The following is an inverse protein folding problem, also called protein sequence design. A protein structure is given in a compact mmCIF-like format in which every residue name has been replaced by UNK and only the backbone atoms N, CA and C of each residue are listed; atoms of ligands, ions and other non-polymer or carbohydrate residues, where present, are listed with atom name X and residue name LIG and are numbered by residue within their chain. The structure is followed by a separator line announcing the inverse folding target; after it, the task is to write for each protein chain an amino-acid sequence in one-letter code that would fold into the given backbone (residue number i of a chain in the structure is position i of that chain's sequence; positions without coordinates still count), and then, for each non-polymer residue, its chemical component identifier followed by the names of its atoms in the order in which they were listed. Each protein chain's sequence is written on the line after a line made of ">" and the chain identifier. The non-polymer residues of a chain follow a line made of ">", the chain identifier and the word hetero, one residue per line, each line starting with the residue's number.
data_IF_139706101867
#
_entry.id   IF_139706101867
#
_cell.length_a   1.000
_cell.length_b   1.000
_cell.length_c   1.000
_cell.angle_alpha   90.00
_cell.angle_beta   90.00
_cell.angle_gamma   90.00
#
_symmetry.space_group_name_H-M   'P 1'
#
loop_
_entity.id
_entity.type
_entity.pdbx_description
1 polymer ?
#
# COMPACT_ATOMS: atom_id res chain seq x y z
N UNK A 1 6.57 23.13 -32.36
CA UNK A 1 5.66 22.09 -31.78
C UNK A 1 5.32 22.85 -30.67
N UNK A 2 3.98 23.34 -30.77
CA UNK A 2 3.74 23.65 -29.37
C UNK A 2 3.65 22.82 -27.95
N UNK A 3 4.38 22.94 -27.17
CA UNK A 3 4.24 21.78 -26.05
C UNK A 3 3.32 22.39 -25.43
N UNK A 4 1.81 21.65 -24.93
CA UNK A 4 0.90 21.65 -24.29
C UNK A 4 1.23 21.78 -22.85
N UNK A 5 0.48 22.73 -21.94
CA UNK A 5 1.26 22.54 -20.79
C UNK A 5 -0.01 21.35 -20.00
N UNK A 6 1.27 20.57 -19.01
CA UNK A 6 0.83 19.47 -18.30
C UNK A 6 0.12 20.00 -17.08
N UNK A 7 -1.46 19.24 -17.61
CA UNK A 7 -2.74 19.22 -16.05
C UNK A 7 -1.82 19.24 -14.89
N UNK A 8 -2.41 19.95 -14.23
CA UNK A 8 -2.23 20.24 -12.98
C UNK A 8 -1.81 18.66 -11.73
N UNK A 9 -2.93 17.67 -12.26
CA UNK A 9 -3.33 15.85 -11.84
C UNK A 9 -1.77 15.11 -12.29
N UNK A 10 -1.33 15.56 -14.05
CA UNK A 10 -0.28 14.67 -14.14
C UNK A 10 0.84 15.17 -13.46
N UNK A 11 0.99 16.52 -13.18
CA UNK A 11 2.60 17.44 -12.24
C UNK A 11 2.07 16.15 -11.13
N UNK A 12 0.88 16.08 -10.61
CA UNK A 12 1.30 15.30 -9.35
C UNK A 12 1.49 14.11 -9.48
N UNK A 13 1.07 13.22 -10.49
CA UNK A 13 0.93 12.30 -10.68
C UNK A 13 2.77 11.71 -11.19
N UNK A 14 3.26 12.59 -11.63
CA UNK A 14 4.57 12.14 -11.92
C UNK A 14 5.60 12.69 -10.36
N UNK A 15 5.32 13.40 -9.75
CA UNK A 15 5.58 14.14 -8.55
C UNK A 15 5.80 12.37 -7.89
N UNK A 16 4.43 12.07 -7.38
CA UNK A 16 4.23 11.00 -6.52
C UNK A 16 4.84 9.66 -6.63
N UNK A 17 4.67 9.03 -8.09
CA UNK A 17 5.60 8.28 -9.01
C UNK A 17 6.86 8.15 -8.47
N UNK A 18 7.95 9.57 -8.47
CA UNK A 18 8.98 9.44 -7.98
C UNK A 18 9.16 9.69 -6.42
N UNK A 19 8.39 9.74 -6.15
CA UNK A 19 8.51 10.70 -4.52
C UNK A 19 8.12 9.40 -3.35
N UNK A 20 9.15 8.96 -2.24
CA UNK A 20 9.85 8.35 -1.31
C UNK A 20 10.49 9.29 -0.36
N UNK A 21 9.47 9.03 0.86
CA UNK A 21 10.02 9.63 1.92
C UNK A 21 9.03 10.03 2.95
N UNK A 22 9.29 10.69 3.96
CA UNK A 22 8.31 11.19 5.23
C UNK A 22 7.39 11.89 4.44
N UNK A 23 5.98 12.04 5.09
CA UNK A 23 4.72 12.88 4.67
C UNK A 23 4.74 14.18 5.51
N UNK A 24 4.44 15.00 4.84
CA UNK A 24 4.42 16.41 5.17
C UNK A 24 3.27 17.40 5.36
N UNK A 25 2.18 17.16 6.28
CA UNK A 25 0.85 18.33 6.12
C UNK A 25 0.94 19.20 6.02
N UNK A 26 2.32 20.04 5.95
CA UNK A 26 2.64 21.43 6.25
C UNK A 26 2.81 22.17 4.62
N UNK A 27 3.59 21.11 3.55
CA UNK A 27 4.26 21.08 2.53
C UNK A 27 3.01 22.19 1.80
N UNK A 28 4.38 23.25 1.39
CA UNK A 28 3.40 24.39 0.77
C UNK A 28 2.32 23.66 -1.20
N UNK A 29 3.45 22.55 -1.35
CA UNK A 29 2.79 22.08 -2.99
C UNK A 29 1.24 21.36 -2.94
N UNK A 30 1.49 20.72 -1.68
CA UNK A 30 0.00 20.04 -1.25
C UNK A 30 -1.03 20.54 -1.12
N UNK A 31 -0.29 21.37 -0.07
CA UNK A 31 -2.12 22.84 0.09
C UNK A 31 -1.95 23.58 -0.99
N UNK A 32 -1.56 23.86 -2.33
CA UNK A 32 -1.53 24.46 -3.54
C UNK A 32 -2.24 23.55 -4.07
N UNK A 33 -2.12 22.21 -4.50
CA UNK A 33 -2.99 21.25 -4.89
C UNK A 33 -4.12 21.31 -4.52
N UNK A 34 -4.57 21.17 -3.26
CA UNK A 34 -5.50 21.27 -2.81
C UNK A 34 -6.73 22.50 -3.24
N UNK A 35 -6.61 23.83 -3.46
CA UNK A 35 -6.58 24.95 -3.76
C UNK A 35 -7.02 24.63 -5.03
N UNK A 36 -6.11 24.18 -6.03
CA UNK A 36 -6.33 23.82 -7.69
C UNK A 36 -7.42 22.80 -7.80
N UNK A 37 -7.62 21.56 -7.15
CA UNK A 37 -9.08 21.01 -6.99
C UNK A 37 -9.88 21.64 -6.74
N UNK A 38 -10.14 22.38 -5.57
CA UNK A 38 -11.22 23.00 -5.74
C UNK A 38 -11.81 23.70 -6.88
N UNK A 39 -10.68 24.50 -7.32
CA UNK A 39 -11.34 24.91 -8.75
C UNK A 39 -11.59 24.15 -9.72
N UNK A 40 -11.33 22.98 -10.02
CA UNK A 40 -11.46 22.04 -11.03
C UNK A 40 -13.01 21.08 -10.25
N UNK A 41 -13.42 21.45 -9.32
CA UNK A 41 -14.62 20.98 -8.75
C UNK A 41 -15.99 21.30 -10.34
N UNK A 42 -15.84 22.41 -10.71
CA UNK A 42 -16.82 22.89 -11.68
C UNK A 42 -16.65 22.53 -13.09
N UNK A 43 -15.49 22.01 -13.51
CA UNK A 43 -14.88 21.42 -14.40
C UNK A 43 -14.77 20.42 -15.45
N UNK A 44 -13.90 19.67 -14.22
CA UNK A 44 -13.18 18.49 -14.30
C UNK A 44 -13.19 18.13 -12.80
N UNK A 45 -14.29 17.14 -12.47
CA UNK A 45 -14.46 16.64 -10.59
C UNK A 45 -13.69 15.38 -10.67
N UNK A 46 -13.23 14.64 -11.97
CA UNK A 46 -12.65 13.47 -12.12
C UNK A 46 -10.78 13.99 -11.36
N UNK A 47 -10.20 15.13 -11.98
CA UNK A 47 -9.13 15.44 -11.94
C UNK A 47 -9.01 16.51 -10.95
N UNK A 48 -10.34 16.96 -10.99
CA UNK A 48 -10.34 17.34 -9.16
C UNK A 48 -10.06 16.32 -7.50
N UNK A 49 -10.72 15.50 -7.56
CA UNK A 49 -10.73 14.24 -7.09
C UNK A 49 -9.39 13.52 -6.81
N UNK A 50 -8.96 13.37 -7.73
CA UNK A 50 -8.04 12.49 -8.02
C UNK A 50 -6.89 13.40 -7.20
N UNK A 51 -6.79 14.89 -7.82
CA UNK A 51 -5.52 15.72 -7.35
C UNK A 51 -5.80 15.49 -6.07
N UNK A 52 -7.01 15.87 -4.94
CA UNK A 52 -6.97 16.26 -3.47
C UNK A 52 -6.70 14.87 -3.17
N UNK A 53 -6.48 13.75 -3.35
CA UNK A 53 -6.09 12.27 -3.19
C UNK A 53 -5.28 12.28 -2.89
N UNK A 54 -4.21 12.47 -4.03
CA UNK A 54 -2.78 12.72 -3.91
C UNK A 54 -2.32 13.73 -3.31
N UNK A 55 -2.72 14.90 -3.31
CA UNK A 55 -2.39 15.61 -1.92
C UNK A 55 -2.85 15.02 -0.39
N UNK A 56 -4.16 15.05 -0.03
CA UNK A 56 -3.97 14.03 1.12
C UNK A 56 -2.78 12.88 1.38
N UNK A 57 -2.34 11.73 0.42
CA UNK A 57 -1.82 10.98 0.58
C UNK A 57 -0.49 11.36 1.21
N UNK A 58 0.10 12.47 0.45
CA UNK A 58 1.47 13.44 0.84
C UNK A 58 1.38 13.77 2.14
N UNK A 59 0.45 14.15 2.37
CA UNK A 59 -0.44 14.97 3.83
C UNK A 59 -0.38 13.79 4.90
N UNK A 60 -0.33 12.93 4.78
CA UNK A 60 -0.37 11.85 5.56
C UNK A 60 -2.10 11.33 6.15
N UNK A 61 -2.87 11.73 5.46
CA UNK A 61 -4.50 12.18 5.64
C UNK A 61 -4.91 10.85 4.78
N UNK A 62 -5.06 9.64 4.97
CA UNK A 62 -5.07 8.49 4.40
C UNK A 62 -6.93 8.17 4.50
N UNK A 63 -7.49 8.36 5.81
CA UNK A 63 -9.20 8.86 4.99
C UNK A 63 -9.53 9.44 4.21
N UNK A 64 -8.97 10.92 3.76
CA UNK A 64 -9.38 11.76 3.39
C UNK A 64 -9.20 11.29 1.64
N UNK A 65 -8.01 11.31 1.58
CA UNK A 65 -7.23 10.29 0.59
C UNK A 65 -8.41 9.22 -0.46
N UNK A 66 -8.68 8.61 0.25
CA UNK A 66 -9.46 6.98 0.41
C UNK A 66 -11.03 7.40 -0.23
N UNK A 67 -11.79 8.86 0.57
CA UNK A 67 -12.44 9.73 0.21
C UNK A 67 -12.95 9.85 -1.32
N UNK A 68 -11.70 10.71 -1.35
CA UNK A 68 -11.13 11.24 -2.60
C UNK A 68 -10.68 10.53 -3.78
N UNK A 69 -10.28 8.76 -3.86
CA UNK A 69 -9.54 8.38 -5.07
C UNK A 69 -11.50 7.38 -4.89
N UNK A 70 -11.89 7.32 -3.79
CA UNK A 70 -13.67 6.35 -4.26
C UNK A 70 -14.01 7.54 -5.28
N UNK A 71 -14.38 8.87 -4.83
CA UNK A 71 -15.09 9.96 -5.42
C UNK A 71 -14.79 9.58 -6.92
N UNK A 72 -13.15 9.83 -7.22
CA UNK A 72 -12.72 10.02 -8.77
C UNK A 72 -13.04 8.34 -9.73
N UNK A 73 -13.11 7.19 -8.49
CA UNK A 73 -13.16 6.06 -8.98
C UNK A 73 -14.93 6.09 -9.56
N UNK A 74 -15.94 6.45 -8.75
CA UNK A 74 -17.23 6.34 -8.70
C UNK A 74 -17.36 7.29 -10.40
N UNK A 75 -16.89 8.47 -10.64
CA UNK A 75 -16.84 9.12 -12.04
C UNK A 75 -16.19 8.15 -13.51
N UNK A 76 -15.10 8.00 -13.38
CA UNK A 76 -14.66 6.91 -13.89
C UNK A 76 -13.85 5.78 -13.37
N UNK A 77 -14.56 4.37 -13.96
CA UNK A 77 -13.97 3.08 -13.36
C UNK A 77 -12.98 2.01 -14.19
N UNK A 78 -12.51 2.59 -14.96
CA UNK A 78 -11.40 2.19 -15.82
C UNK A 78 -9.51 2.85 -15.43
N UNK A 79 -8.88 2.01 -15.89
CA UNK A 79 -7.17 2.34 -15.75
C UNK A 79 -7.11 2.83 -14.71
N UNK A 80 -6.36 4.51 -14.77
CA UNK A 80 -5.63 5.19 -13.51
C UNK A 80 -6.65 5.50 -12.48
N UNK A 81 -7.69 5.13 -12.56
CA UNK A 81 -8.92 5.68 -11.59
C UNK A 81 -9.04 4.69 -10.35
N UNK A 82 -8.99 3.25 -10.78
CA UNK A 82 -9.16 1.78 -10.43
C UNK A 82 -7.81 1.88 -9.86
N UNK A 83 -6.59 2.09 -10.39
CA UNK A 83 -5.38 1.80 -10.26
C UNK A 83 -5.23 2.86 -8.67
N UNK A 84 -5.28 3.89 -8.69
CA UNK A 84 -5.02 4.95 -7.68
C UNK A 84 -6.16 4.35 -6.56
N UNK A 85 -7.82 4.20 -6.94
CA UNK A 85 -8.36 3.71 -5.49
C UNK A 85 -8.00 2.40 -4.24
N UNK A 86 -7.55 1.48 -6.14
CA UNK A 86 -7.03 0.18 -4.99
C UNK A 86 -5.44 0.35 -4.50
N UNK A 87 -4.95 1.03 -4.47
CA UNK A 87 -3.42 1.81 -4.23
C UNK A 87 -3.41 2.44 -3.02
N UNK A 88 -4.48 3.37 -2.78
CA UNK A 88 -5.04 3.80 -1.29
C UNK A 88 -6.09 3.09 -0.68
N UNK A 89 -6.86 1.84 -1.28
CA UNK A 89 -7.50 1.01 -0.22
C UNK A 89 -6.46 0.18 0.31
N UNK A 90 -4.84 -0.68 -0.63
CA UNK A 90 -4.25 -0.87 0.41
C UNK A 90 -3.13 -0.50 1.04
N UNK A 91 -3.00 1.14 0.66
CA UNK A 91 -1.84 2.01 2.29
C UNK A 91 -2.69 2.27 2.96
N UNK A 92 -4.23 2.07 3.36
CA UNK A 92 -5.40 2.19 4.45
C UNK A 92 -5.09 0.58 5.11
N UNK A 93 -4.68 -0.13 4.63
CA UNK A 93 -5.10 -1.56 5.24
C UNK A 93 -5.81 -2.45 4.93
N UNK A 94 -6.71 -1.49 4.13
CA UNK A 94 -8.33 -2.15 3.33
C UNK A 94 -8.08 -3.12 2.88
N UNK A 95 -7.40 -4.35 2.55
CA UNK A 95 -6.79 -5.38 1.47
C UNK A 95 -7.87 -6.20 0.95
N UNK A 96 -9.02 -6.32 1.96
CA UNK A 96 -10.10 -7.49 1.47
C UNK A 96 -10.69 -6.77 -0.35
N UNK A 97 -10.86 -5.40 0.68
CA UNK A 97 -12.05 -4.27 0.02
C UNK A 97 -10.82 -3.72 -1.67
N UNK A 98 -9.54 -3.93 -1.56
CA UNK A 98 -8.66 -3.41 -2.64
C UNK A 98 -9.03 -4.62 -3.70
N UNK A 99 -8.85 -5.69 -2.55
CA UNK A 99 -8.97 -7.53 -3.75
C UNK A 99 -10.22 -7.11 -4.78
N UNK A 100 -11.60 -7.04 -3.95
CA UNK A 100 -12.84 -6.93 -4.61
C UNK A 100 -12.97 -6.01 -5.72
N UNK A 101 -12.48 -4.52 -5.38
CA UNK A 101 -12.81 -3.59 -6.15
C UNK A 101 -11.27 -3.94 -7.53
N UNK A 102 -10.70 -4.98 -7.35
CA UNK A 102 -9.73 -5.43 -8.07
C UNK A 102 -10.14 -6.58 -9.49
N UNK A 103 -10.68 -7.12 -8.80
CA UNK A 103 -11.18 -8.69 -9.08
C UNK A 103 -12.77 -8.07 -10.19
N UNK A 104 -13.51 -7.37 -9.44
CA UNK A 104 -14.52 -6.55 -10.25
C UNK A 104 -13.82 -5.82 -11.44
N UNK A 105 -12.75 -4.98 -11.54
CA UNK A 105 -11.46 -4.28 -12.69
C UNK A 105 -11.76 -5.31 -13.53
N UNK A 106 -11.06 -6.61 -13.23
CA UNK A 106 -10.66 -7.39 -14.24
C UNK A 106 -11.97 -8.08 -14.91
N UNK A 107 -13.23 -8.32 -14.25
CA UNK A 107 -13.83 -8.95 -14.84
C UNK A 107 -14.24 -7.62 -15.83
N UNK A 108 -14.36 -6.36 -15.58
CA UNK A 108 -14.85 -5.41 -16.54
C UNK A 108 -13.54 -5.56 -17.92
N UNK A 109 -12.88 -5.66 -17.68
CA UNK A 109 -11.23 -5.01 -18.56
C UNK A 109 -10.08 -6.68 -17.91
N UNK A 110 -10.06 -7.48 -18.53
CA UNK A 110 -9.18 -8.40 -18.61
C UNK A 110 -7.58 -7.73 -19.22
N UNK A 111 -7.59 -7.11 -19.47
CA UNK A 111 -6.19 -6.04 -19.83
C UNK A 111 -5.61 -5.50 -18.94
N UNK A 112 -6.13 -5.38 -17.67
CA UNK A 112 -5.53 -4.53 -16.98
C UNK A 112 -4.24 -4.88 -15.96
N UNK A 113 -3.62 -4.39 -16.50
CA UNK A 113 -1.88 -5.30 -16.04
C UNK A 113 -1.37 -4.65 -14.28
N UNK A 114 -2.02 -3.93 -14.23
CA UNK A 114 -1.22 -2.77 -12.50
C UNK A 114 -2.46 -3.56 -11.45
N UNK A 115 -3.82 -3.90 -12.02
CA UNK A 115 -4.16 -5.10 -11.18
C UNK A 115 -4.26 -6.08 -10.43
N UNK A 116 -3.22 -7.03 -10.81
CA UNK A 116 -2.65 -8.33 -10.67
C UNK A 116 -1.68 -8.09 -9.56
N UNK A 117 -0.60 -7.80 -9.59
CA UNK A 117 0.47 -7.23 -8.64
C UNK A 117 -0.19 -6.72 -7.06
N UNK A 118 -1.14 -5.91 -7.41
CA UNK A 118 -2.25 -5.31 -6.31
C UNK A 118 -2.84 -6.62 -5.43
N UNK A 119 -3.69 -7.32 -6.18
CA UNK A 119 -4.28 -8.64 -5.69
C UNK A 119 -2.81 -9.56 -5.09
N UNK A 120 -2.02 -9.39 -5.55
CA UNK A 120 -0.71 -10.52 -5.36
C UNK A 120 -0.56 -9.66 -3.89
N UNK A 121 0.18 -8.70 -3.88
CA UNK A 121 0.10 -7.95 -2.46
C UNK A 121 -0.62 -7.99 -1.42
N UNK A 122 -2.03 -7.69 -1.66
CA UNK A 122 -2.91 -7.78 -0.41
C UNK A 122 -3.20 -9.02 -0.49
N UNK A 123 -3.28 -10.26 -1.14
CA UNK A 123 -3.28 -11.75 -0.68
C UNK A 123 -2.13 -12.43 0.22
N UNK A 124 -0.78 -11.50 0.08
CA UNK A 124 -0.14 -11.89 0.93
C UNK A 124 -0.30 -11.24 2.07
N UNK A 125 -1.08 -10.27 2.25
CA UNK A 125 -0.81 -9.76 3.95
C UNK A 125 -2.19 -10.23 4.09
N UNK A 126 -3.39 -10.77 3.76
CA UNK A 126 -4.23 -11.67 3.91
C UNK A 126 -4.48 -13.15 4.24
N UNK A 127 -2.84 -13.47 3.63
CA UNK A 127 -2.99 -15.11 3.91
C UNK A 127 -3.97 -16.18 3.39
N UNK A 128 -4.26 -15.40 1.94
CA UNK A 128 -5.48 -15.57 0.81
C UNK A 128 -4.88 -15.95 -0.24
N UNK A 129 -4.48 -17.19 -0.82
CA UNK A 129 -4.22 -17.43 -2.11
C UNK A 129 -5.32 -17.48 -3.31
N UNK A 130 -6.99 -17.49 -2.65
CA UNK A 130 -8.24 -17.44 -3.72
C UNK A 130 -8.03 -16.41 -4.87
N UNK A 131 -8.31 -14.98 -4.07
CA UNK A 131 -7.83 -13.85 -5.02
C UNK A 131 -6.63 -13.62 -6.14
N UNK A 132 -5.84 -14.50 -5.93
CA UNK A 132 -4.52 -14.52 -6.67
C UNK A 132 -4.76 -15.25 -7.99
N UNK A 133 -5.22 -16.77 -7.65
CA UNK A 133 -5.99 -17.77 -8.53
C UNK A 133 -6.85 -16.89 -9.70
N UNK A 134 -8.06 -16.15 -8.81
CA UNK A 134 -8.86 -16.04 -9.55
C UNK A 134 -8.70 -14.81 -10.40
N UNK A 135 -7.49 -13.64 -9.97
CA UNK A 135 -6.83 -12.71 -10.59
C UNK A 135 -6.43 -13.53 -12.12
N UNK A 136 -5.13 -14.26 -11.99
CA UNK A 136 -4.80 -14.68 -13.28
C UNK A 136 -5.57 -15.44 -14.00
N UNK A 137 -6.30 -16.35 -14.07
CA UNK A 137 -7.40 -16.75 -14.21
C UNK A 137 -8.41 -15.46 -15.46
N UNK A 138 -8.74 -14.97 -14.83
CA UNK A 138 -9.30 -13.66 -15.56
C UNK A 138 -8.31 -13.00 -16.37
N UNK A 139 -7.31 -13.00 -16.09
CA UNK A 139 -6.28 -11.90 -16.77
C UNK A 139 -6.13 -12.69 -18.72
N UNK A 140 -6.51 -11.74 -19.23
CA UNK A 140 -5.59 -12.11 -20.79
C UNK A 140 -4.93 -10.82 -21.82
N UNK A 141 -4.02 -10.70 -20.74
CA UNK A 141 -3.18 -9.33 -21.27
C UNK A 141 -1.95 -10.57 -21.95
N UNK A 142 -1.10 -10.11 -22.98
CA UNK A 142 0.22 -11.10 -23.37
C UNK A 142 1.50 -10.92 -22.92
N UNK A 143 1.12 -9.70 -23.09
CA UNK A 143 2.73 -9.03 -22.74
C UNK A 143 3.46 -9.30 -21.08
N UNK A 144 2.57 -9.47 -19.76
CA UNK A 144 3.11 -9.50 -18.85
C UNK A 144 3.06 -10.83 -18.25
N UNK A 145 2.04 -11.67 -18.95
CA UNK A 145 1.85 -13.25 -18.47
C UNK A 145 2.43 -14.10 -17.72
N UNK A 146 3.62 -14.59 -18.07
CA UNK A 146 4.70 -15.09 -17.31
C UNK A 146 5.17 -14.44 -16.48
N UNK A 147 5.68 -13.16 -16.10
CA UNK A 147 5.64 -12.59 -15.44
C UNK A 147 5.14 -12.58 -13.76
N UNK A 148 3.47 -12.31 -14.49
CA UNK A 148 2.22 -12.40 -13.32
C UNK A 148 2.42 -14.11 -12.72
N UNK A 149 2.41 -14.80 -13.67
CA UNK A 149 2.48 -16.39 -13.39
C UNK A 149 3.26 -16.78 -12.26
N UNK A 150 4.88 -16.07 -12.49
CA UNK A 150 5.80 -16.58 -11.85
C UNK A 150 5.70 -15.60 -10.28
N UNK A 151 5.51 -14.60 -10.52
CA UNK A 151 4.68 -13.65 -9.09
C UNK A 151 3.93 -14.24 -8.39
N UNK A 152 3.04 -15.06 -9.11
CA UNK A 152 1.54 -15.58 -8.75
C UNK A 152 2.05 -16.73 -7.72
N UNK A 153 2.80 -17.77 -8.02
CA UNK A 153 3.58 -18.95 -8.01
C UNK A 153 4.03 -18.65 -6.38
N UNK A 154 5.22 -17.75 -7.22
CA UNK A 154 5.92 -17.28 -5.55
C UNK A 154 5.40 -16.87 -4.46
N UNK A 155 4.01 -15.88 -5.01
CA UNK A 155 3.30 -15.42 -3.47
C UNK A 155 2.19 -16.49 -3.19
N UNK A 156 2.29 -17.61 -3.53
CA UNK A 156 1.41 -18.75 -3.09
C UNK A 156 2.31 -19.27 -2.37
N UNK A 157 3.18 -19.85 -2.86
CA UNK A 157 4.55 -20.01 -1.90
C UNK A 157 4.57 -19.13 -0.16
N UNK A 158 4.74 -18.29 -0.85
CA UNK A 158 5.08 -17.28 0.36
C UNK A 158 4.00 -17.04 1.60
N UNK A 159 2.63 -17.74 0.73
CA UNK A 159 1.78 -17.45 1.97
C UNK A 159 1.64 -19.05 2.88
N UNK A 160 1.85 -19.91 2.37
CA UNK A 160 1.64 -21.16 2.73
C UNK A 160 3.29 -21.45 3.57
N UNK A 161 4.54 -20.78 3.56
CA UNK A 161 5.34 -20.46 3.97
C UNK A 161 4.83 -19.49 5.78
N UNK A 162 4.28 -18.65 5.24
CA UNK A 162 4.23 -17.18 6.25
C UNK A 162 2.63 -18.25 7.09
N UNK A 163 2.02 -19.06 6.71
CA UNK A 163 1.03 -19.78 6.96
C UNK A 163 1.99 -20.88 8.44
N UNK A 164 2.75 -21.91 7.76
CA UNK A 164 3.58 -22.52 8.68
C UNK A 164 4.27 -21.61 9.54
N UNK A 165 4.82 -20.52 9.28
CA UNK A 165 5.92 -19.87 10.29
C UNK A 165 4.61 -19.30 11.28
N UNK A 166 3.65 -18.84 11.26
CA UNK A 166 2.65 -18.31 12.35
C UNK A 166 2.67 -19.76 13.12
N UNK A 167 2.10 -20.99 12.36
CA UNK A 167 1.49 -22.02 13.40
C UNK A 167 2.56 -22.16 14.36
N UNK A 168 3.63 -22.48 13.71
CA UNK A 168 5.20 -22.82 14.52
C UNK A 168 5.67 -21.56 15.96
N UNK A 169 5.23 -20.46 15.65
CA UNK A 169 5.05 -19.35 16.51
C UNK A 169 3.77 -19.25 17.28
N UNK A 170 3.10 -19.89 17.20
CA UNK A 170 1.60 -19.92 18.02
C UNK A 170 1.07 -18.35 17.89
N UNK A 171 1.26 -17.83 16.87
CA UNK A 171 0.55 -16.81 16.16
C UNK A 171 -0.78 -16.98 15.70
N UNK A 172 -1.81 -15.89 16.03
CA UNK A 172 -3.29 -16.61 15.37
C UNK A 172 -2.66 -16.07 13.70
N UNK A 173 -3.41 -16.54 12.77
CA UNK A 173 -3.87 -15.74 11.30
C UNK A 173 -3.66 -14.07 11.05
N UNK A 174 -5.54 -14.19 12.41
CA UNK A 174 -5.64 -13.16 12.26
C UNK A 174 -5.47 -12.29 13.09
N UNK A 175 -3.96 -12.15 13.91
CA UNK A 175 -3.30 -11.54 14.77
C UNK A 175 -2.27 -10.70 13.33
N UNK A 176 -2.41 -11.29 12.96
CA UNK A 176 -1.39 -11.03 12.01
C UNK A 176 -1.63 -10.10 11.04
N UNK A 177 -2.82 -10.34 10.39
CA UNK A 177 -3.79 -9.57 9.35
C UNK A 177 -3.93 -8.16 9.92
N UNK A 178 -4.45 -8.36 11.06
CA UNK A 178 -4.53 -6.75 11.90
C UNK A 178 -3.13 -6.41 12.21
N UNK A 179 -2.21 -6.89 12.70
CA UNK A 179 -1.03 -6.47 12.79
C UNK A 179 -0.59 -5.47 11.37
N UNK A 180 -0.52 -6.28 9.89
CA UNK A 180 -0.42 -5.73 8.53
C UNK A 180 -1.44 -4.73 8.30
N UNK A 181 -2.67 -4.87 8.84
CA UNK A 181 -3.50 -3.81 8.40
C UNK A 181 -3.34 -2.23 9.23
N UNK A 182 -2.73 -2.73 10.32
CA UNK A 182 -2.67 -1.52 11.40
C UNK A 182 -1.17 -0.81 11.01
N UNK A 183 -0.19 -2.15 10.25
CA UNK A 183 1.05 -0.84 9.87
C UNK A 183 1.18 -0.19 8.23
N UNK A 184 0.32 -0.67 7.79
CA UNK A 184 0.06 -0.10 6.07
C UNK A 184 -0.87 1.31 6.68
N UNK A 185 -1.43 1.32 7.39
CA UNK A 185 -2.70 2.47 7.72
C UNK A 185 -1.75 3.45 8.55
N UNK A 186 -0.68 3.00 9.62
CA UNK A 186 0.42 3.99 10.23
C UNK A 186 0.99 4.42 9.07
N UNK A 187 1.86 3.55 8.34
CA UNK A 187 2.99 3.96 7.30
C UNK A 187 2.53 5.38 6.58
N UNK A 188 1.34 5.30 6.47
CA UNK A 188 0.27 5.83 4.92
C UNK A 188 0.09 7.34 5.73
N UNK A 189 0.08 7.98 7.59
CA UNK A 189 0.43 8.67 7.97
C UNK A 189 2.03 9.20 7.87
N UNK A 190 3.03 8.63 8.06
CA UNK A 190 4.22 9.19 8.22
C UNK A 190 5.23 9.11 7.16
N UNK A 191 4.34 8.10 5.90
CA UNK A 191 5.41 8.01 4.89
C UNK A 191 5.20 7.78 3.84
N UNK A 192 5.36 8.66 2.69
CA UNK A 192 4.66 8.07 1.21
C UNK A 192 5.67 7.59 0.66
N UNK A 193 5.32 6.38 0.02
CA UNK A 193 6.51 5.81 -1.32
C UNK A 193 6.22 4.64 -1.19
N UNK A 194 7.19 3.60 -2.11
CA UNK A 194 7.31 2.05 -2.27
C UNK A 194 7.90 1.46 -0.52
N UNK A 195 7.35 0.60 -0.42
CA UNK A 195 8.02 -0.02 0.88
C UNK A 195 8.10 -1.35 0.39
N UNK A 196 8.74 -2.24 0.66
CA UNK A 196 9.18 -4.07 0.50
C UNK A 196 9.18 -4.18 2.39
N UNK A 197 8.94 -5.62 2.54
CA UNK A 197 8.90 -6.07 3.52
C UNK A 197 9.30 -7.69 3.87
N UNK A 198 10.18 -8.42 4.86
CA UNK A 198 9.94 -9.40 4.73
C UNK A 198 10.22 -9.88 6.41
N UNK A 199 8.81 -11.13 6.41
CA UNK A 199 8.68 -11.64 7.42
C UNK A 199 9.36 -13.17 7.78
N UNK A 200 10.03 -12.88 8.70
CA UNK A 200 11.03 -14.11 9.09
C UNK A 200 10.57 -14.40 11.03
N UNK A 201 10.68 -16.04 10.92
CA UNK A 201 10.85 -15.93 12.39
C UNK A 201 12.57 -16.10 13.16
N UNK A 202 12.56 -15.65 14.50
CA UNK A 202 13.82 -15.41 14.46
C UNK A 202 13.59 -15.84 16.40
N UNK A 203 14.83 -16.72 16.72
CA UNK A 203 14.86 -17.24 17.98
C UNK A 203 15.86 -15.79 19.09
N UNK A 204 15.10 -15.57 19.98
CA UNK A 204 15.47 -15.12 21.08
C UNK A 204 16.14 -15.68 22.28
N UNK A 205 16.57 -15.29 23.39
CA UNK A 205 17.01 -15.78 24.72
C UNK A 205 15.92 -16.38 25.07
N UNK A 206 14.64 -15.92 24.84
CA UNK A 206 13.61 -15.73 26.06
C UNK A 206 12.29 -16.80 24.74
N UNK A 207 11.98 -16.75 23.49
CA UNK A 207 11.19 -17.17 23.03
C UNK A 207 11.54 -16.89 22.17
N UNK A 208 10.75 -17.82 20.68
CA UNK A 208 10.63 -17.45 19.21
C UNK A 208 9.71 -16.05 18.93
N UNK A 209 10.07 -15.18 18.21
CA UNK A 209 9.12 -14.33 17.72
C UNK A 209 9.38 -14.12 16.13
N UNK A 210 8.28 -13.54 16.04
CA UNK A 210 7.86 -13.27 14.52
C UNK A 210 8.43 -11.47 14.16
N UNK A 211 9.54 -11.24 13.13
CA UNK A 211 9.95 -10.42 12.90
C UNK A 211 9.84 -9.63 11.60
N UNK A 212 8.81 -8.27 11.07
CA UNK A 212 8.28 -8.04 10.32
C UNK A 212 9.39 -6.89 10.32
N UNK A 213 10.11 -6.40 8.80
CA UNK A 213 11.29 -5.72 8.86
C UNK A 213 10.88 -4.61 7.36
N UNK A 214 10.25 -3.75 7.42
CA UNK A 214 10.04 -2.69 6.57
C UNK A 214 10.72 -1.89 6.12
N UNK A 215 11.69 -1.85 4.77
CA UNK A 215 12.81 -1.17 4.26
C UNK A 215 11.59 0.03 3.35
N UNK A 216 12.52 1.36 3.79
CA UNK A 216 11.67 2.42 3.46
C UNK A 216 12.92 2.89 2.81
N UNK A 217 12.90 3.71 1.60
CA UNK A 217 13.20 4.97 0.47
C UNK A 217 13.63 6.34 1.38
N UNK A 218 14.51 6.89 0.84
CA UNK A 218 14.28 8.31 1.36
C UNK A 218 14.19 8.58 3.00
N UNK A 219 14.38 7.87 3.52
CA UNK A 219 14.17 7.96 4.92
C UNK A 219 15.63 7.78 5.58
N UNK A 220 16.25 8.95 6.60
CA UNK A 220 17.26 8.55 6.96
C UNK A 220 17.21 7.34 8.36
N UNK A 221 18.21 7.41 9.07
CA UNK A 221 18.28 6.32 10.86
C UNK A 221 17.39 7.07 11.88
N UNK A 222 17.47 8.17 11.84
CA UNK A 222 16.59 9.07 12.63
C UNK A 222 15.18 9.04 12.71
N UNK A 223 14.87 8.82 11.22
CA UNK A 223 12.91 9.19 10.48
C UNK A 223 12.68 7.55 11.06
N UNK A 224 13.69 6.29 11.01
CA UNK A 224 13.33 5.67 11.17
C UNK A 224 13.34 4.44 12.17
N UNK A 225 14.24 5.56 13.51
CA UNK A 225 13.72 5.03 15.20
C UNK A 225 12.47 5.37 15.36
N UNK A 226 12.59 7.01 14.86
CA UNK A 226 11.26 7.47 15.72
C UNK A 226 10.02 6.88 14.56
N UNK A 227 10.14 6.60 13.72
CA UNK A 227 8.51 5.71 13.43
C UNK A 227 8.52 4.03 14.15
N UNK A 228 10.16 3.42 14.55
CA UNK A 228 9.79 2.43 15.37
C UNK A 228 9.07 2.90 17.14
N UNK A 229 9.77 3.98 17.41
CA UNK A 229 8.80 4.08 18.67
C UNK A 229 7.25 4.72 18.68
N UNK A 230 7.00 5.89 17.80
CA UNK A 230 5.97 5.91 17.23
C UNK A 230 4.44 4.60 16.81
N UNK A 231 5.06 3.32 16.11
CA UNK A 231 4.73 2.30 16.13
C UNK A 231 4.20 1.63 17.18
N UNK A 232 5.20 1.27 18.08
CA UNK A 232 4.79 0.65 19.10
C UNK A 232 3.74 1.52 19.84
N UNK A 233 3.82 2.90 20.24
CA UNK A 233 2.59 3.57 20.87
C UNK A 233 1.32 3.54 20.02
N UNK A 234 1.40 3.10 18.56
CA UNK A 234 0.14 3.04 17.97
C UNK A 234 -0.60 1.51 18.46
N UNK A 235 0.41 0.46 18.36
CA UNK A 235 0.44 -0.31 18.75
C UNK A 235 -0.23 -1.17 20.15
N UNK A 236 0.54 -0.29 21.45
CA UNK A 236 0.10 -0.46 22.58
C UNK A 236 -1.35 0.58 23.01
N UNK A 237 -1.90 1.73 22.07
CA UNK A 237 -2.99 2.21 21.65
C UNK A 237 -4.23 1.39 21.44
N UNK A 238 -3.89 0.57 20.43
CA UNK A 238 -4.45 -0.01 19.51
C UNK A 238 -5.82 -1.01 20.17
N UNK A 239 -7.18 -0.58 19.90
CA UNK A 239 -8.45 -1.32 20.52
C UNK A 239 -8.76 -2.84 19.88
N UNK A 240 -7.54 -2.70 18.78
CA UNK A 240 -7.29 -3.92 17.68
C UNK A 240 -6.83 -5.37 17.79
N UNK A 241 -5.56 -5.23 18.69
CA UNK A 241 -4.51 -6.47 19.00
C UNK A 241 -4.83 -6.11 20.77
N UNK A 242 -5.12 -7.32 21.27
CA UNK A 242 -4.92 -7.58 22.91
C UNK A 242 -3.01 -8.11 23.34
N UNK A 243 -2.43 -7.39 23.66
CA UNK A 243 -0.95 -7.26 24.27
C UNK A 243 -0.47 -9.16 24.35
N UNK A 244 -1.42 -9.83 24.48
CA UNK A 244 -1.25 -11.49 24.17
C UNK A 244 -1.08 -12.14 22.44
N UNK A 245 -1.63 -10.82 21.91
CA UNK A 245 -1.62 -11.43 20.19
C UNK A 245 -0.75 -10.70 19.84
N UNK A 246 0.14 -9.56 20.14
CA UNK A 246 1.10 -8.86 19.12
C UNK A 246 2.37 -9.32 20.15
N UNK A 247 2.36 -9.71 21.10
CA UNK A 247 3.81 -9.67 21.85
C UNK A 247 4.99 -10.53 21.05
N UNK A 248 4.48 -11.09 20.58
CA UNK A 248 5.26 -11.87 19.77
C UNK A 248 6.24 -11.45 18.35
N UNK A 249 5.31 -10.16 17.92
CA UNK A 249 5.50 -9.75 16.46
C UNK A 249 6.49 -8.31 16.78
N UNK A 250 7.78 -8.50 16.45
CA UNK A 250 8.26 -7.07 16.35
C UNK A 250 8.14 -6.60 14.89
N UNK A 251 8.16 -5.46 14.85
CA UNK A 251 7.97 -4.31 13.56
C UNK A 251 9.34 -3.73 13.61
N UNK A 252 10.04 -3.93 12.85
CA UNK A 252 11.44 -2.68 12.39
C UNK A 252 11.10 -1.92 11.19
N UNK A 253 11.25 -0.68 11.07
CA UNK A 253 11.58 0.29 10.07
C UNK A 253 12.97 0.47 9.95
N UNK A 254 13.29 0.03 8.22
CA UNK A 254 15.04 0.22 8.06
C UNK A 254 15.25 1.21 7.08
N UNK A 255 16.07 2.11 6.90
CA UNK A 255 16.10 3.00 6.16
C UNK A 255 17.03 2.31 4.93
N UNK A 256 16.87 2.20 3.68
CA UNK A 256 17.33 1.59 2.41
C UNK A 256 18.57 2.26 1.80
N UNK A 257 19.52 2.52 2.26
CA UNK A 257 20.65 3.12 1.74
C UNK A 257 20.74 3.46 0.22
N UNK A 258 20.73 3.92 -0.52
CA UNK A 258 20.79 4.42 -1.94
C UNK A 258 22.21 4.19 -2.27
N UNK A 259 22.82 3.18 -2.48
CA UNK A 259 24.29 2.49 -3.16
C UNK A 259 24.13 1.09 -2.88
N UNK A 260 24.19 0.17 -3.75
CA UNK A 260 24.61 0.47 -5.61
C UNK A 260 23.66 0.44 -6.76
N UNK A 261 24.21 1.24 -7.61
CA UNK A 261 23.26 0.75 -8.91
C UNK A 261 23.61 -0.87 -9.62
N UNK A 262 22.52 -1.30 -9.89
CA UNK A 262 22.61 -2.33 -10.96
C UNK A 262 23.29 -1.73 -12.14
#
# INVERSE_FOLDING_TARGET
>A
MSIQPKTRTLQALEYIQGYCGPTNPEHLMYISWLRDAEKLLSSDRYAAYTLQGFAHLLMGNIDAALESMQSAYQIKSDGDATQNYINTLHKAGCFLQSNEISLQSLHRNPYLTGVVPMVIYNSINLLDGDPIIQAVDLYQGSEARDYLLDNSRLALEEIEFRISLLDRLGIGKEAFIKTMQLLQRFLSKHYAGYNEFIVAGEETEFEDVLRIRMFLSGVNIDDALDLNDLFIDELVESDTLEYDEYKKILVSFIPVQQGAGV
#
